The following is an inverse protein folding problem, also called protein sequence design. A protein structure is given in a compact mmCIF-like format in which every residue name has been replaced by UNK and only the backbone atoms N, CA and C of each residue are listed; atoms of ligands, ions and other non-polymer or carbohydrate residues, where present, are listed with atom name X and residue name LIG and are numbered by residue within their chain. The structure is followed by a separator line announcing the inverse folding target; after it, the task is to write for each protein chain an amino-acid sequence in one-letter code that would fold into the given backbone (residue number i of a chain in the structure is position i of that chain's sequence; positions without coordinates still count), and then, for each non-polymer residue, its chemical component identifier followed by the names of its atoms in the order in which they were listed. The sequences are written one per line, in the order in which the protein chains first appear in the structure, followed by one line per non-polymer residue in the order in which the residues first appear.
data_IF_990670400079
#
_entry.id   IF_990670400079
#
_cell.length_a   1.000
_cell.length_b   1.000
_cell.length_c   1.000
_cell.angle_alpha   90.00
_cell.angle_beta   90.00
_cell.angle_gamma   90.00
#
_symmetry.space_group_name_H-M   'P 1'
#
loop_
_entity.id
_entity.type
_entity.pdbx_description
1 polymer ?
#
# COMPACT_ATOMS: atom_id res chain seq x y z
N UNK A 1 37.72 -55.56 16.64
CA UNK A 1 38.17 -54.68 16.99
C UNK A 1 37.80 -53.22 17.64
N UNK A 2 37.74 -53.17 18.85
CA UNK A 2 37.52 -52.09 19.89
C UNK A 2 38.50 -50.50 18.94
N UNK A 3 38.12 -49.76 20.24
CA UNK A 3 38.85 -48.36 20.03
C UNK A 3 38.33 -47.02 18.90
N UNK A 4 38.27 -45.85 19.10
CA UNK A 4 38.01 -44.78 20.67
C UNK A 4 38.12 -43.47 20.27
N UNK A 5 37.48 -42.73 20.45
CA UNK A 5 37.66 -40.74 20.93
C UNK A 5 37.62 -39.88 19.85
N UNK A 6 37.27 -38.64 19.70
CA UNK A 6 36.77 -38.32 20.48
C UNK A 6 38.41 -36.85 20.17
N UNK A 7 37.55 -35.63 20.26
CA UNK A 7 38.48 -34.48 20.55
C UNK A 7 38.33 -33.78 19.63
N UNK A 8 37.90 -32.43 19.41
CA UNK A 8 37.67 -31.05 19.68
C UNK A 8 39.11 -30.25 19.69
N UNK A 9 38.74 -29.66 19.87
CA UNK A 9 40.03 -27.98 20.15
C UNK A 9 40.84 -28.20 18.74
N UNK A 10 41.26 -26.87 18.19
CA UNK A 10 41.35 -25.15 18.73
C UNK A 10 42.50 -24.86 17.84
N UNK A 11 42.64 -23.26 17.65
CA UNK A 11 43.78 -22.49 17.71
C UNK A 11 45.03 -22.65 16.38
N UNK A 12 44.84 -21.52 15.20
CA UNK A 12 45.54 -20.29 15.53
C UNK A 12 47.12 -20.04 15.75
N UNK A 13 47.37 -19.22 14.83
CA UNK A 13 48.68 -18.43 14.50
C UNK A 13 49.96 -19.21 14.28
N UNK A 14 50.06 -18.33 12.74
CA UNK A 14 51.47 -17.76 12.92
C UNK A 14 52.38 -17.99 11.77
N UNK A 15 53.08 -17.12 11.38
CA UNK A 15 54.43 -16.41 11.12
C UNK A 15 54.61 -16.74 9.21
N UNK A 16 55.18 -15.48 8.88
CA UNK A 16 56.42 -15.77 7.51
C UNK A 16 56.32 -14.40 6.89
N UNK A 17 56.00 -13.08 6.97
CA UNK A 17 57.17 -12.48 6.53
C UNK A 17 57.63 -12.68 4.84
N UNK A 18 57.23 -11.48 4.08
CA UNK A 18 58.45 -11.20 3.54
C UNK A 18 58.20 -9.54 2.97
N UNK A 19 59.39 -8.81 3.31
CA UNK A 19 59.51 -7.44 2.84
C UNK A 19 59.91 -7.07 2.12
N UNK A 20 59.52 -6.01 1.07
CA UNK A 20 60.37 -5.32 0.33
C UNK A 20 59.49 -4.32 -1.04
N UNK A 21 59.62 -3.08 -1.23
CA UNK A 21 60.46 -2.01 -0.49
C UNK A 21 59.51 -0.40 -1.16
N UNK A 22 59.80 0.47 -0.70
CA UNK A 22 58.49 1.70 -0.80
C UNK A 22 58.71 2.28 -1.98
N UNK A 23 58.06 3.25 -2.95
CA UNK A 23 57.92 4.16 -4.08
C UNK A 23 56.81 4.89 -3.75
N UNK A 24 56.80 5.72 -2.95
CA UNK A 24 56.59 7.26 -3.71
C UNK A 24 55.15 7.82 -4.01
N UNK A 25 54.76 8.46 -3.13
CA UNK A 25 54.27 9.96 -3.67
C UNK A 25 52.56 10.15 -3.58
N UNK A 26 52.03 11.11 -3.24
CA UNK A 26 50.73 11.99 -3.69
C UNK A 26 49.72 11.74 -3.51
N UNK A 27 48.82 12.11 -3.43
CA UNK A 27 47.43 12.61 -2.82
C UNK A 27 46.40 11.22 -3.28
N UNK A 28 45.45 11.23 -2.62
CA UNK A 28 44.20 11.86 -1.88
C UNK A 28 43.57 11.46 -1.40
N UNK A 29 43.29 12.22 0.04
CA UNK A 29 42.19 11.63 0.88
C UNK A 29 41.30 11.50 0.70
N UNK A 30 41.30 10.09 0.06
CA UNK A 30 39.61 9.52 -0.33
C UNK A 30 38.54 9.25 1.18
N UNK A 31 38.32 10.63 1.39
CA UNK A 31 37.03 10.11 2.54
C UNK A 31 36.33 9.47 1.70
N UNK A 32 35.77 8.46 2.07
CA UNK A 32 34.44 7.81 1.64
C UNK A 32 33.47 8.41 2.15
N UNK A 33 33.23 9.35 1.01
CA UNK A 33 31.63 9.94 0.90
C UNK A 33 31.22 9.13 1.52
N UNK A 34 30.21 8.69 2.65
CA UNK A 34 28.88 7.83 2.50
C UNK A 34 28.37 9.00 1.78
N UNK A 35 28.18 8.83 0.11
CA UNK A 35 26.95 8.92 -0.50
C UNK A 35 25.76 8.34 0.38
N UNK A 36 24.96 8.90 1.37
CA UNK A 36 23.65 8.44 1.62
C UNK A 36 23.15 7.72 0.42
N UNK A 37 23.25 6.73 0.05
CA UNK A 37 22.27 5.32 -0.53
C UNK A 37 21.29 6.65 -0.82
N UNK A 38 20.42 7.40 -1.51
CA UNK A 38 19.46 8.40 -1.83
C UNK A 38 18.28 7.06 -1.56
N UNK A 39 17.87 6.94 -0.48
CA UNK A 39 17.07 5.62 -0.32
C UNK A 39 16.01 7.00 -1.18
N UNK A 40 15.43 5.65 -2.28
CA UNK A 40 14.44 6.11 -3.05
C UNK A 40 13.55 6.94 -1.91
N UNK A 41 12.66 7.56 -2.30
CA UNK A 41 11.81 7.96 -1.15
C UNK A 41 11.05 6.69 -0.87
N UNK A 42 10.99 6.20 0.21
CA UNK A 42 9.74 4.98 0.24
C UNK A 42 8.37 5.69 -0.13
N UNK A 43 7.59 5.27 -0.84
CA UNK A 43 6.27 5.38 -1.34
C UNK A 43 5.49 5.99 -0.47
N UNK A 44 5.53 6.46 0.98
CA UNK A 44 5.21 6.80 2.30
C UNK A 44 3.75 7.09 2.10
N UNK A 45 2.44 6.66 1.69
CA UNK A 45 1.68 6.81 1.58
C UNK A 45 1.14 8.08 2.19
N UNK A 46 0.76 8.88 0.92
CA UNK A 46 0.61 10.23 1.90
C UNK A 46 -1.13 10.00 2.46
N UNK A 47 -0.55 10.68 3.48
CA UNK A 47 -1.89 10.21 4.84
C UNK A 47 -2.38 11.31 4.80
N UNK A 48 -3.72 12.19 4.72
CA UNK A 48 -4.40 12.99 5.45
C UNK A 48 -5.07 13.01 6.77
N UNK A 49 -5.23 13.87 7.15
CA UNK A 49 -6.37 13.76 8.39
C UNK A 49 -7.23 14.13 8.06
N UNK A 50 -8.76 13.22 8.00
CA UNK A 50 -10.01 13.55 7.65
C UNK A 50 -10.94 13.89 9.35
N UNK A 51 -11.34 14.60 9.17
CA UNK A 51 -12.61 15.15 10.39
C UNK A 51 -13.93 14.78 9.92
N UNK A 52 -13.90 13.60 10.37
CA UNK A 52 -15.23 13.24 10.39
C UNK A 52 -15.73 13.94 11.43
N UNK A 53 -17.15 14.30 11.45
CA UNK A 53 -17.84 14.70 12.97
C UNK A 53 -18.34 13.29 13.67
N UNK A 54 -17.68 12.97 13.97
CA UNK A 54 -17.69 12.34 15.53
C UNK A 54 -18.10 12.61 16.20
N UNK A 55 -18.62 12.72 17.28
CA UNK A 55 -19.42 13.25 18.25
C UNK A 55 -18.44 13.26 18.96
N UNK A 56 -17.43 12.57 19.31
CA UNK A 56 -16.42 13.21 20.28
C UNK A 56 -14.99 14.32 19.45
N UNK A 57 -15.40 14.35 18.01
CA UNK A 57 -14.17 15.28 17.38
C UNK A 57 -13.25 14.24 17.28
N UNK A 58 -12.86 13.03 17.07
CA UNK A 58 -12.24 12.16 16.98
C UNK A 58 -11.49 12.91 15.45
N UNK A 59 -10.03 12.37 15.09
CA UNK A 59 -9.59 13.28 13.68
C UNK A 59 -9.47 11.57 13.26
N UNK A 60 -9.80 11.23 12.20
CA UNK A 60 -9.28 9.86 11.58
C UNK A 60 -8.16 10.34 10.37
N UNK A 61 -7.14 9.51 10.65
CA UNK A 61 -5.41 9.56 10.02
C UNK A 61 -5.85 8.55 8.98
N UNK A 62 -6.23 8.92 7.68
CA UNK A 62 -6.24 7.94 5.80
C UNK A 62 -5.59 8.15 5.40
N UNK A 63 -4.61 7.25 5.16
CA UNK A 63 -2.87 6.71 4.01
C UNK A 63 -3.66 6.20 3.12
N UNK A 64 -3.03 7.45 1.79
CA UNK A 64 -3.41 6.83 0.39
C UNK A 64 -2.51 5.53 0.43
N UNK A 65 -3.64 4.72 -0.25
CA UNK A 65 -2.90 2.90 -0.14
C UNK A 65 -2.97 2.56 -1.65
N UNK A 66 -2.32 2.34 -2.72
CA UNK A 66 -1.93 1.56 -3.75
C UNK A 66 -2.67 -0.19 -3.85
N UNK A 67 -3.31 0.10 -5.13
CA UNK A 67 -4.05 -1.81 -5.40
C UNK A 67 -3.00 -2.68 -4.97
N UNK A 68 -1.66 -2.78 -5.62
CA UNK A 68 -0.21 -3.68 -5.78
C UNK A 68 -0.51 -3.90 -4.42
N UNK A 69 -0.38 -2.71 -3.11
CA UNK A 69 -0.25 -3.45 -1.57
C UNK A 69 -0.72 -4.14 -1.35
N UNK A 70 -2.11 -4.19 -1.65
CA UNK A 70 -3.39 -5.25 -1.33
C UNK A 70 -3.40 -7.05 -2.10
N UNK A 71 -2.20 -6.63 -2.86
CA UNK A 71 -2.41 -8.26 -3.27
C UNK A 71 -0.88 -8.51 -2.47
N UNK A 72 -0.13 -7.84 -2.10
CA UNK A 72 0.88 -8.47 -0.96
C UNK A 72 0.93 -8.66 0.01
N UNK A 73 2.03 -9.66 0.79
CA UNK A 73 1.28 -10.14 1.84
C UNK A 73 1.28 -8.82 3.10
N UNK A 74 1.72 -7.13 2.72
CA UNK A 74 1.23 -6.21 3.58
C UNK A 74 0.04 -6.01 3.52
N UNK A 75 -0.96 -6.79 2.91
CA UNK A 75 -2.58 -6.37 2.92
C UNK A 75 -2.95 -6.74 4.21
N UNK A 76 -2.56 -7.91 4.87
CA UNK A 76 -2.82 -8.56 6.50
C UNK A 76 -2.28 -7.07 7.78
N UNK A 77 -1.41 -6.19 7.26
CA UNK A 77 -0.41 -5.11 7.85
C UNK A 77 -1.76 -3.88 7.65
N UNK A 78 -2.47 -3.46 6.95
CA UNK A 78 -3.87 -2.79 6.33
C UNK A 78 -5.24 -2.70 7.38
N UNK A 79 -4.69 -3.96 8.22
CA UNK A 79 -6.15 -4.46 8.45
C UNK A 79 -6.19 -3.55 9.87
N UNK A 80 -7.61 -3.02 10.08
CA UNK A 80 -8.10 -1.81 11.05
C UNK A 80 -7.52 -0.63 10.83
N UNK A 81 -6.72 0.05 9.62
CA UNK A 81 -6.30 1.16 9.29
C UNK A 81 -7.24 1.75 8.49
N UNK A 82 -7.72 3.22 8.65
CA UNK A 82 -7.75 3.96 7.49
C UNK A 82 -7.29 3.82 6.21
N UNK A 83 -7.50 3.79 5.40
CA UNK A 83 -7.09 4.08 3.94
C UNK A 83 -8.03 5.19 3.26
N UNK A 84 -7.53 5.60 2.08
CA UNK A 84 -7.65 5.99 0.84
C UNK A 84 -7.20 5.33 -0.56
N UNK A 85 -8.21 4.81 -1.24
CA UNK A 85 -7.86 3.93 -2.58
C UNK A 85 -8.56 4.38 -3.66
N UNK A 86 -8.46 4.42 -5.14
CA UNK A 86 -8.51 5.14 -5.76
C UNK A 86 -9.01 3.77 -6.54
N UNK A 87 -9.40 4.02 -7.45
CA UNK A 87 -10.25 2.89 -8.44
C UNK A 87 -11.76 2.84 -8.84
N UNK A 88 -12.08 1.51 -9.66
CA UNK A 88 -13.34 2.02 -10.83
C UNK A 88 -14.58 1.24 -10.22
N UNK A 89 -15.56 1.98 -9.89
CA UNK A 89 -16.43 0.98 -9.19
C UNK A 89 -17.15 -0.24 -10.27
N UNK A 90 -17.23 -1.48 -9.91
CA UNK A 90 -18.78 -1.87 -10.10
C UNK A 90 -19.01 -3.32 -9.85
N UNK A 91 -20.69 -3.58 -9.93
CA UNK A 91 -21.32 -3.84 -9.33
C UNK A 91 -20.98 -5.92 -9.48
N UNK A 92 -21.29 -6.25 -8.18
CA UNK A 92 -21.49 -7.50 -8.06
C UNK A 92 -22.61 -8.49 -7.00
N UNK A 93 -23.51 -8.87 -8.00
CA UNK A 93 -24.64 -8.87 -7.20
C UNK A 93 -25.03 -8.20 -6.30
N UNK A 94 -25.55 -6.94 -7.30
CA UNK A 94 -25.79 -5.49 -6.33
C UNK A 94 -24.65 -4.90 -5.30
N UNK A 95 -23.93 -5.46 -4.75
CA UNK A 95 -22.84 -4.68 -3.97
C UNK A 95 -21.64 -4.42 -5.15
N UNK A 96 -21.26 -3.19 -4.30
CA UNK A 96 -20.19 -2.25 -5.08
C UNK A 96 -18.63 -2.76 -4.60
N UNK A 97 -17.85 -2.95 -5.82
CA UNK A 97 -16.98 -3.74 -5.50
C UNK A 97 -15.96 -2.61 -6.60
N UNK A 98 -14.59 -1.91 -5.90
CA UNK A 98 -13.64 -1.32 -6.51
C UNK A 98 -12.39 -2.12 -7.18
N UNK A 99 -12.25 -1.62 -8.21
CA UNK A 99 -11.24 -2.35 -9.08
C UNK A 99 -9.60 -1.52 -9.35
N UNK A 100 -9.27 -1.82 -9.52
CA UNK A 100 -7.57 -1.16 -9.95
C UNK A 100 -8.07 -0.71 -11.49
N UNK A 101 -8.61 -1.36 -12.54
CA UNK A 101 -8.80 -0.79 -13.52
C UNK A 101 -10.17 -1.16 -14.30
N UNK A 102 -10.60 -0.22 -14.74
CA UNK A 102 -12.17 -1.18 -15.61
C UNK A 102 -11.77 -2.57 -16.28
N UNK A 103 -10.76 -2.43 -17.12
CA UNK A 103 -9.88 -4.00 -17.62
C UNK A 103 -10.08 -5.73 -16.34
N UNK A 104 -9.20 -4.53 -15.22
CA UNK A 104 -9.51 -5.93 -14.34
C UNK A 104 -10.61 -6.54 -13.72
N UNK A 105 -11.89 -5.48 -13.77
CA UNK A 105 -12.74 -6.65 -13.50
C UNK A 105 -13.51 -7.65 -14.43
N UNK A 106 -13.27 -7.24 -16.02
CA UNK A 106 -13.73 -7.91 -17.18
C UNK A 106 -12.48 -9.28 -17.33
N UNK A 107 -11.58 -8.66 -17.14
CA UNK A 107 -10.84 -10.15 -17.50
C UNK A 107 -10.60 -11.16 -16.24
N UNK A 108 -10.82 -10.38 -15.01
CA UNK A 108 -10.62 -11.43 -13.69
C UNK A 108 -12.11 -12.37 -13.24
N UNK A 109 -13.03 -11.68 -13.75
CA UNK A 109 -14.21 -12.46 -13.84
C UNK A 109 -14.62 -12.37 -12.35
N UNK A 110 -14.49 -10.79 -12.12
CA UNK A 110 -15.15 -9.99 -11.05
C UNK A 110 -14.27 -10.52 -9.54
N UNK A 111 -12.96 -10.78 -9.77
CA UNK A 111 -11.79 -11.38 -8.60
C UNK A 111 -11.24 -9.69 -8.52
N UNK A 112 -10.68 -10.07 -7.17
CA UNK A 112 -9.58 -9.14 -6.89
C UNK A 112 -10.13 -7.68 -7.02
N UNK A 113 -11.36 -7.38 -6.63
CA UNK A 113 -12.00 -6.01 -6.28
C UNK A 113 -11.84 -6.35 -4.48
N UNK A 114 -12.07 -4.94 -4.25
CA UNK A 114 -12.52 -4.68 -3.01
C UNK A 114 -14.20 -4.36 -2.95
N UNK A 115 -14.56 -5.06 -1.60
CA UNK A 115 -15.89 -5.12 -1.45
C UNK A 115 -15.45 -3.57 -0.83
N UNK A 116 -16.83 -2.53 -0.76
CA UNK A 116 -17.86 -1.28 -0.63
C UNK A 116 -18.61 -1.66 0.64
N UNK A 117 -18.10 -1.84 2.13
CA UNK A 117 -19.44 -1.48 2.54
C UNK A 117 -20.27 -0.09 3.36
N UNK A 118 -21.20 0.13 2.17
CA UNK A 118 -21.76 1.80 2.70
C UNK A 118 -22.84 1.88 3.80
N UNK A 119 -22.73 2.82 4.08
CA UNK A 119 -24.23 3.06 5.27
C UNK A 119 -25.61 2.97 3.79
N UNK A 120 -26.21 2.58 4.58
CA UNK A 120 -27.55 2.14 3.51
C UNK A 120 -28.48 3.23 3.78
N UNK A 121 -27.72 4.62 4.32
CA UNK A 121 -29.02 5.95 3.57
C UNK A 121 -27.26 6.59 2.83
N UNK A 122 -26.28 5.94 2.05
CA UNK A 122 -25.61 6.50 1.17
C UNK A 122 -25.33 5.67 0.43
N UNK A 123 -26.32 4.89 0.00
CA UNK A 123 -25.91 3.76 -1.25
C UNK A 123 -26.36 4.70 -2.63
N UNK A 124 -27.52 5.47 -2.29
CA UNK A 124 -28.38 5.58 -4.01
C UNK A 124 -27.45 7.03 -4.25
N UNK A 125 -26.57 8.01 -2.92
CA UNK A 125 -25.74 9.18 -3.16
C UNK A 125 -24.30 8.45 -3.65
N UNK A 126 -23.76 7.28 -3.28
CA UNK A 126 -22.78 6.73 -4.16
C UNK A 126 -23.10 6.17 -5.37
N UNK A 127 -24.22 5.08 -5.63
CA UNK A 127 -24.19 4.91 -6.94
C UNK A 127 -24.24 6.16 -8.05
N UNK A 128 -24.91 7.09 -7.89
CA UNK A 128 -24.36 8.26 -8.66
C UNK A 128 -23.14 9.22 -8.73
N UNK A 129 -22.11 8.92 -7.72
CA UNK A 129 -20.84 8.91 -8.13
C UNK A 129 -19.88 7.93 -9.03
N UNK A 130 -20.63 6.38 -8.59
CA UNK A 130 -20.12 5.64 -9.11
C UNK A 130 -20.34 5.66 -10.93
N UNK A 131 -21.70 6.12 -11.43
CA UNK A 131 -22.44 6.17 -12.37
C UNK A 131 -21.63 6.94 -13.22
N UNK A 132 -20.35 7.89 -13.45
CA UNK A 132 -19.99 8.84 -13.74
C UNK A 132 -18.80 8.01 -14.54
N UNK A 133 -18.61 6.72 -14.85
CA UNK A 133 -17.88 6.11 -15.42
C UNK A 133 -15.85 6.46 -15.36
N UNK A 134 -15.93 7.36 -14.26
CA UNK A 134 -14.62 7.95 -13.96
C UNK A 134 -13.80 6.58 -12.64
N UNK A 135 -12.96 7.13 -12.24
CA UNK A 135 -12.03 6.70 -11.20
C UNK A 135 -12.92 7.05 -10.12
N UNK A 136 -13.61 6.44 -8.65
CA UNK A 136 -13.25 6.83 -7.39
C UNK A 136 -12.91 6.53 -6.89
N UNK A 137 -12.28 7.53 -5.60
CA UNK A 137 -11.44 7.75 -4.33
C UNK A 137 -12.76 7.04 -3.13
N UNK A 138 -12.41 6.24 -2.41
CA UNK A 138 -12.76 6.27 -1.29
C UNK A 138 -11.84 5.90 -0.02
N UNK A 139 -12.29 5.98 1.18
CA UNK A 139 -11.87 6.40 2.25
C UNK A 139 -12.81 5.29 3.18
N UNK A 140 -12.09 4.83 3.74
CA UNK A 140 -12.26 3.73 5.11
C UNK A 140 -11.80 3.05 5.58
N UNK A 141 -12.36 2.05 6.64
CA UNK A 141 -11.48 1.33 7.49
C UNK A 141 -11.46 0.09 6.63
N UNK A 142 -10.01 -0.04 6.46
CA UNK A 142 -9.81 -1.52 5.66
C UNK A 142 -9.39 -2.86 6.64
N UNK A 143 -10.39 -3.75 5.76
CA UNK A 143 -10.01 -5.14 6.47
C UNK A 143 -9.64 -6.38 5.35
N UNK A 144 -8.57 -6.76 5.87
CA UNK A 144 -8.31 -8.14 5.07
C UNK A 144 -9.12 -9.03 4.81
N UNK A 145 -9.19 -9.72 4.80
CA UNK A 145 -10.24 -11.55 4.32
C UNK A 145 -11.21 -11.41 3.21
N UNK A 146 -11.53 -12.48 3.26
CA UNK A 146 -12.44 -12.54 2.18
C UNK A 146 -14.15 -11.40 2.59
N UNK A 147 -14.15 -10.59 2.06
CA UNK A 147 -15.23 -9.70 1.66
C UNK A 147 -15.90 -10.32 0.53
N UNK A 148 -17.43 -10.56 0.73
CA UNK A 148 -17.78 -11.58 -0.49
C UNK A 148 -17.22 -12.42 -1.11
N UNK A 149 -18.06 -12.75 -2.48
CA UNK A 149 -17.57 -13.31 -3.73
C UNK A 149 -15.82 -12.93 -4.00
N UNK A 150 -14.45 -13.21 -3.59
CA UNK A 150 -13.49 -13.10 -4.45
C UNK A 150 -12.66 -11.91 -4.00
N UNK A 151 -12.95 -11.12 -3.02
CA UNK A 151 -12.38 -9.66 -2.92
C UNK A 151 -10.94 -9.95 -2.49
N UNK A 152 -10.06 -8.88 -2.42
CA UNK A 152 -8.89 -9.16 -1.96
C UNK A 152 -9.13 -8.38 -0.47
N UNK A 153 -10.21 -7.89 0.22
CA UNK A 153 -10.87 -7.39 1.05
C UNK A 153 -12.30 -6.22 1.05
N UNK A 154 -12.57 -5.65 2.37
CA UNK A 154 -13.53 -4.84 2.65
C UNK A 154 -13.14 -3.28 2.89
N UNK A 155 -13.23 -2.49 2.78
CA UNK A 155 -13.65 -1.15 3.04
C UNK A 155 -15.33 -0.41 3.47
N UNK A 156 -15.27 -0.56 4.65
CA UNK A 156 -15.90 0.00 5.10
C UNK A 156 -16.04 1.73 5.55
N UNK A 157 -16.65 1.99 4.41
CA UNK A 157 -16.52 3.48 4.21
C UNK A 157 -16.60 4.48 5.10
N UNK A 158 -16.74 5.62 5.34
CA UNK A 158 -16.75 6.78 6.88
C UNK A 158 -17.49 7.88 6.22
N UNK A 159 -18.89 7.78 6.73
CA UNK A 159 -19.72 8.80 5.76
C UNK A 159 -19.60 8.96 4.56
N UNK A 160 -19.36 9.97 4.35
CA UNK A 160 -19.68 10.64 2.60
C UNK A 160 -18.22 10.55 2.18
N UNK A 161 -17.11 10.12 2.59
CA UNK A 161 -15.56 10.38 2.30
C UNK A 161 -15.52 9.23 1.21
N UNK A 162 -16.49 9.35 0.03
CA UNK A 162 -15.86 9.17 -1.58
C UNK A 162 -16.04 10.00 -2.37
N UNK A 163 -15.26 10.10 -3.23
CA UNK A 163 -15.24 11.35 -4.77
C UNK A 163 -14.84 10.65 -6.10
N UNK A 164 -15.75 11.39 -6.67
CA UNK A 164 -15.18 11.26 -8.06
C UNK A 164 -13.62 11.64 -8.33
N UNK A 165 -12.33 11.16 -9.29
CA UNK A 165 -11.33 11.58 -8.90
C UNK A 165 -10.65 12.33 -10.46
N UNK A 166 -11.17 13.60 -10.35
CA UNK A 166 -11.21 13.95 -11.83
C UNK A 166 -9.56 13.48 -12.83
N UNK A 167 -9.45 12.97 -13.67
CA UNK A 167 -8.20 13.03 -14.61
C UNK A 167 -7.82 14.05 -15.12
N UNK A 168 -6.43 14.01 -14.60
CA UNK A 168 -5.61 15.34 -15.09
C UNK A 168 -5.71 15.63 -16.62
N UNK A 169 -7.02 16.84 -16.97
CA UNK A 169 -6.73 17.37 -18.64
C UNK A 169 -7.98 17.32 -19.25
N UNK A 170 -9.14 16.50 -18.08
CA UNK A 170 -10.47 16.37 -17.73
C UNK A 170 -10.97 18.45 -17.37
N UNK A 171 -12.06 19.03 -18.25
CA UNK A 171 -12.26 19.92 -17.63
C UNK A 171 -13.08 19.29 -16.75
N UNK A 172 -12.88 20.28 -15.28
CA UNK A 172 -13.94 20.40 -13.75
C UNK A 172 -15.13 20.00 -13.92
N UNK A 173 -15.69 18.91 -13.14
CA UNK A 173 -17.13 18.71 -13.31
C UNK A 173 -17.84 20.20 -12.32
N UNK A 174 -18.65 20.83 -12.97
CA UNK A 174 -19.43 21.71 -12.30
C UNK A 174 -20.17 21.01 -11.45
N UNK A 175 -20.67 21.66 -9.87
CA UNK A 175 -21.00 21.28 -8.70
C UNK A 175 -22.67 20.83 -9.27
N UNK A 176 -23.32 19.76 -8.65
CA UNK A 176 -24.38 19.23 -8.98
C UNK A 176 -25.72 20.01 -7.78
N UNK A 177 -26.29 20.78 -8.24
CA UNK A 177 -27.30 21.60 -7.50
C UNK A 177 -28.34 20.68 -6.84
#
# INVERSE_FOLDING_TARGET
MGWLLGLDQSKAKSRGQLRCVALSSIFVLLAAQFVPSTAYPQADSRCSAIVERSDDGSVIRVCEVLFQRLWSQDAEKLTGSYVQITGYVAYLEEMPYLFASKDMYLYSGGRGGIWLRLHPSEKERFDRVASGGLPVTVAGRYSSGKGGFKALGTIEVVGRHYWEQEVPGNPPRLPED
#
